data_IF_071353699033
#
_entry.id   IF_071353699033
#
_cell.length_a   1.000
_cell.length_b   1.000
_cell.length_c   1.000
_cell.angle_alpha   90.00
_cell.angle_beta   90.00
_cell.angle_gamma   90.00
#
_symmetry.space_group_name_H-M   'P 1'
#
loop_
_entity.id
_entity.type
_entity.pdbx_description
1 polymer ?
#
# COMPACT_ATOMS: atom_id res chain seq x y z
N UNK A 1 -33.34 5.17 5.12
CA UNK A 1 -32.07 5.09 4.01
C UNK A 1 -31.64 4.63 5.42
N UNK A 2 -31.00 3.33 5.33
CA UNK A 2 -29.58 2.94 5.70
C UNK A 2 -28.43 2.96 4.99
N UNK A 3 -27.57 3.90 5.99
CA UNK A 3 -26.63 3.96 5.26
C UNK A 3 -25.86 2.92 5.79
N UNK A 4 -25.06 2.12 4.56
CA UNK A 4 -24.15 1.32 5.06
C UNK A 4 -23.32 1.72 5.06
N UNK A 5 -22.86 1.37 6.09
CA UNK A 5 -21.42 1.63 7.43
C UNK A 5 -20.05 0.76 6.04
N UNK A 6 -19.38 1.28 5.91
CA UNK A 6 -18.28 0.64 5.15
C UNK A 6 -17.18 -0.20 5.81
N UNK A 7 -17.28 -1.30 5.32
CA UNK A 7 -17.14 -2.61 6.39
C UNK A 7 -15.62 -1.95 7.38
N UNK A 8 -15.80 -1.81 8.42
CA UNK A 8 -14.23 -1.55 8.74
C UNK A 8 -13.49 -2.10 9.19
N UNK A 9 -11.77 -1.49 8.67
CA UNK A 9 -10.51 -3.00 7.95
C UNK A 9 -10.15 -3.30 9.78
N UNK A 10 -10.31 -4.80 9.34
CA UNK A 10 -9.29 -5.54 10.41
C UNK A 10 -8.66 -4.97 11.24
N UNK A 11 -7.31 -4.10 10.76
CA UNK A 11 -6.67 -3.68 11.54
C UNK A 11 -7.32 -2.64 12.37
N UNK A 12 -8.38 -1.26 11.92
CA UNK A 12 -9.17 -0.49 12.79
C UNK A 12 -9.47 -1.52 13.96
N UNK A 13 -10.03 -2.51 13.60
CA UNK A 13 -11.13 -2.94 14.41
C UNK A 13 -10.22 -3.57 15.82
N UNK A 14 -9.01 -4.18 15.60
CA UNK A 14 -7.62 -4.61 16.28
C UNK A 14 -7.23 -3.57 17.03
N UNK A 15 -7.07 -2.44 16.61
CA UNK A 15 -5.99 -1.11 16.97
C UNK A 15 -6.99 -0.77 18.27
N UNK A 16 -8.33 -0.63 17.97
CA UNK A 16 -9.32 -0.19 19.19
C UNK A 16 -9.35 -1.59 20.37
N UNK A 17 -9.96 -2.75 20.29
CA UNK A 17 -9.55 -3.83 20.80
C UNK A 17 -8.08 -3.59 21.74
N UNK A 18 -6.99 -3.66 21.17
CA UNK A 18 -5.56 -3.51 21.96
C UNK A 18 -5.36 -2.07 22.43
N UNK A 19 -6.42 -0.92 22.44
CA UNK A 19 -6.28 0.33 23.13
C UNK A 19 -6.85 -0.15 24.32
N UNK A 20 -8.07 -0.86 24.43
CA UNK A 20 -8.94 -0.93 25.05
C UNK A 20 -8.03 -1.78 26.65
N UNK A 21 -7.15 -2.95 25.88
CA UNK A 21 -7.05 -4.09 26.28
C UNK A 21 -4.97 -4.25 27.09
N UNK A 22 -4.49 -2.92 26.13
CA UNK A 22 -3.35 -2.82 26.71
C UNK A 22 -3.37 -1.59 27.48
N UNK A 23 -2.53 -1.47 28.69
CA UNK A 23 -2.14 -0.43 29.53
C UNK A 23 -1.76 1.12 28.76
N UNK A 24 -1.69 2.05 29.38
CA UNK A 24 -1.15 3.29 28.75
C UNK A 24 0.62 3.31 28.30
N UNK A 25 1.20 2.26 29.07
CA UNK A 25 2.88 1.79 29.11
C UNK A 25 2.68 1.45 27.58
N UNK A 26 1.98 0.92 26.67
CA UNK A 26 1.81 0.09 25.51
C UNK A 26 1.61 1.57 24.06
N UNK A 27 2.31 2.19 23.45
CA UNK A 27 2.49 3.13 22.53
C UNK A 27 1.88 2.05 21.28
N UNK A 28 0.60 2.77 20.68
CA UNK A 28 -0.12 1.52 19.71
C UNK A 28 -0.16 2.81 18.39
N UNK A 29 0.10 2.48 17.23
CA UNK A 29 0.19 3.06 16.10
C UNK A 29 -0.34 1.98 14.96
N UNK A 30 -1.69 2.24 14.14
CA UNK A 30 -2.11 1.68 13.49
C UNK A 30 -0.99 2.35 11.58
N UNK A 31 -0.62 1.19 11.79
CA UNK A 31 -0.08 1.19 10.26
C UNK A 31 -0.74 0.45 8.88
N UNK A 32 -1.26 0.17 8.87
CA UNK A 32 -2.49 0.10 7.94
C UNK A 32 -3.26 -1.50 7.63
N UNK A 33 -1.29 -2.00 7.83
CA UNK A 33 -1.53 -3.28 7.45
C UNK A 33 -1.03 -4.58 9.01
N UNK A 34 -0.98 -3.85 10.10
CA UNK A 34 -1.11 -3.88 10.73
C UNK A 34 -0.72 -2.66 12.11
N UNK A 35 -0.61 -3.07 13.31
CA UNK A 35 -0.39 -2.66 14.60
C UNK A 35 1.45 -2.64 14.93
N UNK A 36 1.72 -1.23 14.94
CA UNK A 36 3.11 -1.33 15.70
C UNK A 36 2.63 -1.24 17.52
N UNK A 37 3.47 -1.74 17.72
CA UNK A 37 2.94 -2.05 19.52
C UNK A 37 4.81 -1.64 19.90
N UNK A 38 5.12 -0.55 20.75
CA UNK A 38 6.51 -0.66 21.87
C UNK A 38 5.92 -0.45 23.25
N UNK A 39 6.96 -0.75 23.67
CA UNK A 39 7.02 -0.98 24.96
C UNK A 39 8.75 -0.66 25.62
N UNK A 40 8.91 0.47 26.52
CA UNK A 40 10.09 0.79 26.51
C UNK A 40 10.88 -0.42 27.03
N UNK A 41 10.44 -1.41 28.13
CA UNK A 41 11.47 -2.54 28.52
C UNK A 41 11.33 -3.36 27.41
N UNK A 42 9.84 -4.16 26.68
CA UNK A 42 9.79 -5.37 25.61
C UNK A 42 9.87 -4.62 24.42
N UNK A 43 10.91 -3.89 24.04
CA UNK A 43 10.59 -3.02 22.67
C UNK A 43 9.80 -3.11 22.04
N UNK A 44 9.96 -3.63 20.47
CA UNK A 44 8.70 -3.42 19.46
C UNK A 44 8.11 -4.68 18.86
N UNK A 45 7.17 -4.43 18.54
CA UNK A 45 6.55 -5.66 18.09
C UNK A 45 5.36 -5.57 16.75
N UNK A 46 5.22 -6.02 15.96
CA UNK A 46 4.15 -5.80 14.93
C UNK A 46 3.38 -6.83 14.87
N UNK A 47 2.10 -6.48 15.26
CA UNK A 47 0.33 -7.07 15.47
C UNK A 47 -0.30 -7.19 13.92
N UNK A 48 -0.46 -8.21 13.56
CA UNK A 48 -1.33 -8.74 11.98
C UNK A 48 -2.82 -9.06 12.79
N UNK A 49 -3.85 -8.96 12.10
CA UNK A 49 -5.37 -9.27 12.44
C UNK A 49 -5.66 -10.40 11.87
N UNK A 50 -4.84 -11.60 11.16
CA UNK A 50 -5.05 -12.69 10.58
C UNK A 50 -3.74 -13.88 10.89
N UNK A 51 -4.13 -15.08 10.63
CA UNK A 51 -3.09 -15.97 11.24
C UNK A 51 -1.93 -16.15 10.10
N UNK A 52 -1.73 -15.05 9.57
CA UNK A 52 -0.75 -14.93 8.51
C UNK A 52 0.67 -15.36 8.91
N UNK A 53 1.44 -16.23 8.71
CA UNK A 53 3.27 -15.75 9.20
C UNK A 53 3.90 -15.08 8.29
N UNK A 54 3.08 -15.02 6.90
CA UNK A 54 4.28 -13.96 6.17
C UNK A 54 3.76 -12.51 6.33
N UNK A 55 2.50 -12.29 6.21
CA UNK A 55 2.36 -10.99 7.09
C UNK A 55 2.66 -10.43 8.17
N UNK A 56 2.84 -11.04 9.01
CA UNK A 56 3.50 -10.68 10.19
C UNK A 56 4.86 -10.42 10.51
N UNK A 57 5.53 -11.42 9.71
CA UNK A 57 7.34 -11.09 9.34
C UNK A 57 7.38 -10.13 8.22
N UNK A 58 6.79 -10.08 7.59
CA UNK A 58 6.74 -8.29 6.82
C UNK A 58 6.41 -7.32 7.44
N UNK A 59 5.44 -7.14 8.30
CA UNK A 59 4.97 -5.86 9.36
C UNK A 59 6.18 -6.16 10.29
N UNK A 60 6.95 -6.72 10.94
CA UNK A 60 8.01 -6.64 11.97
C UNK A 60 9.39 -6.10 10.63
N UNK A 61 9.46 -6.47 9.57
CA UNK A 61 10.53 -6.59 8.67
C UNK A 61 10.41 -4.81 9.00
N UNK A 62 9.13 -4.54 7.95
CA UNK A 62 9.41 -3.35 8.01
C UNK A 62 9.25 -2.31 9.02
N UNK A 63 8.64 -2.46 10.02
CA UNK A 63 9.58 -2.02 11.27
C UNK A 63 10.75 -2.02 11.77
N UNK A 64 11.08 -3.16 11.38
CA UNK A 64 12.86 -2.70 11.73
C UNK A 64 13.49 -1.99 10.73
N UNK A 65 12.96 -1.87 9.81
CA UNK A 65 13.82 -0.95 8.54
C UNK A 65 13.25 0.51 9.37
N UNK A 66 12.08 0.80 9.73
CA UNK A 66 11.75 2.47 9.79
C UNK A 66 13.08 2.73 11.14
N UNK A 67 13.05 1.87 11.99
CA UNK A 67 13.84 1.90 13.75
C UNK A 67 15.28 2.32 12.76
N UNK A 68 15.89 1.21 11.73
CA UNK A 68 17.33 1.14 11.57
C UNK A 68 17.50 2.62 10.39
N UNK A 69 16.22 3.23 9.81
CA UNK A 69 16.20 5.00 9.41
C UNK A 69 16.66 5.72 10.52
N UNK A 70 15.93 5.43 11.54
CA UNK A 70 16.40 6.42 12.30
C UNK A 70 17.15 6.04 14.19
N UNK A 71 17.94 5.13 13.33
CA UNK A 71 19.56 4.99 14.13
C UNK A 71 18.90 4.24 15.36
N UNK A 72 17.79 3.60 15.82
CA UNK A 72 17.27 2.47 16.57
C UNK A 72 17.92 1.47 16.27
N UNK A 73 18.84 0.32 17.75
CA UNK A 73 18.69 -0.57 17.34
C UNK A 73 17.34 -1.53 18.25
N UNK A 74 16.61 -1.76 17.78
CA UNK A 74 15.30 -2.53 18.12
C UNK A 74 14.95 -3.78 17.35
N UNK A 75 14.75 -4.62 17.78
CA UNK A 75 14.07 -6.06 16.97
C UNK A 75 12.67 -5.76 17.23
N UNK A 76 11.95 -5.52 16.40
CA UNK A 76 10.52 -6.20 16.34
C UNK A 76 9.98 -7.29 15.99
N UNK A 77 9.13 -7.90 17.03
CA UNK A 77 8.68 -8.98 17.02
C UNK A 77 7.56 -9.40 16.57
N UNK A 78 7.70 -10.29 15.34
CA UNK A 78 6.18 -10.50 14.37
C UNK A 78 5.24 -11.52 15.21
N UNK A 79 4.01 -10.77 15.42
CA UNK A 79 3.26 -11.22 16.26
C UNK A 79 1.59 -11.58 14.75
N UNK A 80 0.62 -12.57 15.20
CA UNK A 80 -0.22 -12.72 14.34
C UNK A 80 -1.25 -12.94 15.04
N UNK A 81 -2.73 -12.80 15.11
CA UNK A 81 -3.85 -12.77 16.08
C UNK A 81 -4.59 -14.49 15.49
N UNK A 82 -4.43 -15.14 16.28
CA UNK A 82 -5.00 -16.39 16.14
C UNK A 82 -6.59 -17.07 16.64
N UNK A 83 -7.36 -17.21 16.28
CA UNK A 83 -9.04 -17.64 16.44
C UNK A 83 -8.88 -19.35 17.13
N UNK A 84 -7.59 -19.45 16.78
CA UNK A 84 -7.43 -20.97 17.16
C UNK A 84 -6.00 -21.89 17.94
N UNK A 85 -5.13 -20.72 18.10
CA UNK A 85 -3.81 -20.91 18.47
C UNK A 85 -3.15 -22.13 18.05
N UNK A 86 -3.01 -22.09 16.75
CA UNK A 86 -2.20 -23.31 16.43
C UNK A 86 -1.03 -22.91 14.95
N UNK A 87 0.05 -22.83 15.88
CA UNK A 87 1.52 -22.82 15.35
C UNK A 87 1.90 -21.46 14.52
N UNK A 88 3.30 -20.94 14.51
CA UNK A 88 3.52 -19.87 14.58
C UNK A 88 3.62 -18.95 13.08
N UNK A 89 3.66 -17.77 13.03
CA UNK A 89 4.67 -16.72 14.19
C UNK A 89 3.46 -16.08 15.54
N UNK A 90 4.27 -16.05 16.27
CA UNK A 90 3.67 -16.30 17.63
C UNK A 90 2.22 -15.50 18.05
N UNK A 91 1.15 -16.64 17.95
CA UNK A 91 -0.31 -16.27 17.70
C UNK A 91 -0.30 -15.94 19.43
N UNK A 92 -1.55 -14.71 19.34
CA UNK A 92 -1.87 -13.61 19.93
C UNK A 92 -3.67 -14.16 19.73
N UNK A 93 -3.96 -14.60 21.33
CA UNK A 93 -5.39 -15.03 21.49
C UNK A 93 -6.62 -13.57 21.00
N UNK A 94 -7.12 -13.34 20.50
CA UNK A 94 -8.29 -12.60 20.18
C UNK A 94 -9.21 -12.50 21.65
N UNK A 95 -9.18 -11.10 22.00
CA UNK A 95 -10.02 -11.01 23.35
C UNK A 95 -9.47 -10.75 24.76
N UNK A 96 -9.81 -11.13 25.94
CA UNK A 96 -9.62 -11.00 27.19
C UNK A 96 -7.81 -11.02 27.08
N UNK A 97 -7.42 -12.41 26.93
CA UNK A 97 -6.30 -12.47 27.15
C UNK A 97 -4.83 -11.91 26.07
N UNK A 98 -5.33 -11.19 25.26
CA UNK A 98 -4.41 -10.68 24.28
C UNK A 98 -3.27 -10.32 25.09
N UNK A 99 -3.46 -8.95 26.02
CA UNK A 99 -2.74 -8.01 26.65
C UNK A 99 -1.65 -9.44 27.18
N UNK A 100 -2.46 -9.98 27.79
CA UNK A 100 -0.94 -11.05 28.52
C UNK A 100 -0.47 -11.76 27.32
N UNK A 101 -0.77 -12.59 26.65
CA UNK A 101 0.21 -13.12 25.40
C UNK A 101 0.83 -11.57 24.72
N UNK A 102 0.22 -11.08 24.04
CA UNK A 102 1.61 -9.52 23.71
C UNK A 102 2.47 -9.89 24.95
N UNK A 103 2.19 -9.53 26.71
CA UNK A 103 3.34 -9.40 27.60
C UNK A 103 4.66 -10.37 27.57
N UNK A 104 3.75 -11.60 27.61
CA UNK A 104 4.46 -12.43 27.68
C UNK A 104 5.33 -13.04 26.54
N UNK A 105 4.85 -13.07 25.54
CA UNK A 105 5.67 -12.80 23.91
C UNK A 105 6.70 -12.09 24.32
N UNK A 106 6.09 -10.75 24.30
CA UNK A 106 7.38 -9.79 24.22
C UNK A 106 8.36 -9.89 25.32
N UNK A 107 8.24 -10.41 26.17
CA UNK A 107 8.80 -10.18 27.40
C UNK A 107 9.85 -11.46 27.36
N UNK A 108 9.51 -12.72 26.62
CA UNK A 108 10.25 -13.14 26.53
C UNK A 108 10.81 -13.83 25.47
N UNK A 109 10.93 -12.73 24.42
CA UNK A 109 11.41 -12.46 22.83
C UNK A 109 12.39 -11.41 23.74
N UNK A 110 12.18 -10.57 24.67
CA UNK A 110 13.42 -9.22 24.96
C UNK A 110 14.62 -9.70 25.60
N UNK A 111 14.48 -10.69 26.32
CA UNK A 111 15.36 -11.45 27.66
C UNK A 111 17.07 -10.79 26.94
N UNK A 112 17.67 -10.76 25.27
CA UNK A 112 18.15 -10.45 25.62
C UNK A 112 18.65 -9.18 24.81
N UNK A 113 17.65 -8.06 25.14
CA UNK A 113 17.17 -7.13 24.53
C UNK A 113 17.63 -5.89 25.41
N UNK A 114 18.22 -4.66 25.21
CA UNK A 114 18.83 -3.65 26.22
C UNK A 114 17.19 -2.45 26.01
N UNK A 115 16.68 -2.51 27.59
CA UNK A 115 15.65 -1.58 27.91
C UNK A 115 15.98 -0.22 26.91
N UNK A 116 14.90 -0.13 26.00
CA UNK A 116 14.77 1.62 25.94
C UNK A 116 15.36 2.37 26.06
N UNK A 117 16.12 3.60 26.40
CA UNK A 117 16.46 4.79 27.16
C UNK A 117 15.30 5.67 26.94
N UNK A 118 15.36 6.62 27.68
CA UNK A 118 13.97 7.92 27.67
C UNK A 118 13.72 8.36 26.12
N UNK A 119 15.27 8.85 25.40
CA UNK A 119 15.33 9.35 24.81
C UNK A 119 15.09 8.29 23.12
N UNK A 120 15.85 6.90 23.33
CA UNK A 120 15.40 5.79 22.03
C UNK A 120 14.13 5.61 21.97
N UNK A 121 13.24 6.00 23.52
CA UNK A 121 11.56 5.81 23.33
C UNK A 121 10.99 6.36 22.64
N UNK A 122 11.48 8.19 23.10
CA UNK A 122 10.93 9.06 22.41
C UNK A 122 11.36 9.20 20.65
N UNK A 123 12.52 8.83 20.25
CA UNK A 123 12.82 8.76 19.20
C UNK A 123 12.32 7.39 18.01
N UNK A 124 12.13 6.48 19.51
CA UNK A 124 11.00 4.90 18.48
C UNK A 124 9.61 5.29 18.12
N UNK A 125 8.91 6.46 18.98
CA UNK A 125 7.84 6.70 19.15
C UNK A 125 7.96 7.69 17.53
N UNK A 126 8.32 8.58 17.85
CA UNK A 126 8.73 9.78 16.04
C UNK A 126 9.05 8.77 14.71
N UNK A 127 9.94 7.68 15.31
CA UNK A 127 10.18 6.97 14.37
C UNK A 127 8.65 6.29 13.20
N UNK A 128 8.00 5.85 14.52
CA UNK A 128 6.97 4.99 14.43
C UNK A 128 5.15 6.49 13.58
N UNK A 129 5.50 6.99 14.11
CA UNK A 129 4.35 7.62 13.62
C UNK A 129 4.82 8.17 12.23
N UNK A 130 5.90 8.35 12.12
CA UNK A 130 6.42 9.15 10.97
C UNK A 130 6.00 7.79 9.59
N UNK A 131 6.90 6.37 10.27
CA UNK A 131 6.30 5.30 9.68
C UNK A 131 4.89 4.95 9.05
N UNK A 132 4.02 5.07 10.14
CA UNK A 132 2.73 4.83 9.94
C UNK A 132 2.02 6.21 9.33
N UNK A 133 2.22 7.33 8.41
CA UNK A 133 2.01 8.56 8.40
C UNK A 133 2.30 8.06 6.63
N UNK A 134 3.85 7.75 6.48
CA UNK A 134 4.13 7.11 5.09
C UNK A 134 3.56 5.81 4.68
N UNK A 135 2.91 4.82 5.66
CA UNK A 135 2.39 3.27 5.17
C UNK A 135 0.89 4.08 4.46
N UNK A 136 0.51 5.20 5.45
CA UNK A 136 -1.33 5.71 5.39
C UNK A 136 -1.08 6.31 3.79
N UNK A 137 0.34 7.37 3.25
CA UNK A 137 0.08 8.04 2.06
C UNK A 137 0.34 6.37 1.23
N UNK A 138 0.94 5.84 1.40
CA UNK A 138 1.04 4.58 0.25
C UNK A 138 -0.73 3.20 0.28
N UNK A 139 -1.83 4.15 0.19
CA UNK A 139 -2.64 3.70 0.22
C UNK A 139 -3.35 4.03 -0.81
N UNK A 140 -3.99 3.94 -2.06
CA UNK A 140 -4.79 4.69 -2.85
C UNK A 140 -5.81 5.72 -2.65
N UNK A 141 -5.37 6.78 -2.57
CA UNK A 141 -6.16 7.53 -2.26
C UNK A 141 -7.72 7.26 -2.65
N UNK A 142 -9.12 7.49 -2.12
CA UNK A 142 -10.01 7.22 -2.88
C UNK A 142 -10.91 8.43 -3.90
N UNK A 143 -10.25 9.64 -2.98
CA UNK A 143 -10.07 10.85 -3.82
C UNK A 143 -9.68 11.23 -5.39
N UNK A 144 -8.43 10.60 -5.13
CA UNK A 144 -7.97 10.40 -6.56
C UNK A 144 -8.61 9.23 -7.64
N UNK A 145 -8.84 8.24 -6.98
CA UNK A 145 -9.91 7.59 -7.52
C UNK A 145 -10.74 7.88 -8.35
N UNK A 146 -11.42 8.64 -7.62
CA UNK A 146 -13.05 9.24 -8.36
C UNK A 146 -12.53 10.01 -9.15
N UNK A 147 -11.25 10.95 -8.74
CA UNK A 147 -10.96 11.03 -10.23
C UNK A 147 -10.65 11.16 -11.14
N UNK A 148 -9.99 9.86 -11.03
CA UNK A 148 -9.23 9.05 -12.57
C UNK A 148 -10.70 8.74 -13.05
N UNK A 149 -11.71 7.77 -12.52
CA UNK A 149 -12.61 7.56 -13.11
C UNK A 149 -13.88 8.28 -13.31
N UNK A 150 -14.18 9.44 -12.80
CA UNK A 150 -14.37 10.69 -13.39
C UNK A 150 -14.01 11.51 -14.83
N UNK A 151 -13.05 11.30 -14.76
CA UNK A 151 -11.52 11.90 -16.15
C UNK A 151 -12.19 10.84 -16.92
N UNK A 152 -11.88 9.77 -17.18
CA UNK A 152 -12.29 8.17 -17.92
C UNK A 152 -13.87 8.78 -18.52
N UNK A 153 -14.69 8.65 -17.47
CA UNK A 153 -15.92 8.82 -17.70
C UNK A 153 -16.38 10.02 -18.47
N UNK A 154 -15.74 11.03 -18.54
CA UNK A 154 -16.25 11.99 -18.92
C UNK A 154 -15.36 12.34 -20.30
N UNK A 155 -14.64 11.47 -20.89
CA UNK A 155 -13.78 11.37 -21.87
C UNK A 155 -14.73 10.70 -22.66
N UNK A 156 -14.96 9.62 -22.23
CA UNK A 156 -15.80 8.24 -23.18
C UNK A 156 -17.02 8.69 -23.27
N UNK A 157 -17.70 9.46 -22.19
CA UNK A 157 -19.22 10.18 -22.13
C UNK A 157 -20.28 8.98 -22.85
N UNK A 158 -19.78 7.58 -22.11
CA UNK A 158 -21.36 6.49 -21.91
C UNK A 158 -20.73 5.67 -23.47
N UNK A 159 -19.62 6.14 -24.45
CA UNK A 159 -19.60 5.11 -25.38
C UNK A 159 -18.45 3.84 -24.56
N UNK A 160 -19.03 2.85 -25.51
CA UNK A 160 -18.11 1.92 -25.40
C UNK A 160 -16.95 1.82 -25.32
N UNK A 161 -16.82 0.87 -24.41
CA UNK A 161 -14.64 0.59 -24.12
C UNK A 161 -14.33 -0.80 -24.24
N UNK A 162 -13.32 -1.14 -24.98
CA UNK A 162 -13.15 -2.82 -25.27
C UNK A 162 -11.74 -2.86 -24.75
N UNK A 163 -11.64 -3.81 -24.34
CA UNK A 163 -9.68 -4.42 -23.73
C UNK A 163 -10.18 -5.79 -23.98
N UNK A 164 -9.22 -6.02 -24.84
CA UNK A 164 -8.87 -7.82 -24.90
C UNK A 164 -9.96 -8.36 -26.19
N UNK A 165 -10.78 -7.77 -26.17
CA UNK A 165 -11.80 -7.90 -26.98
C UNK A 165 -13.06 -7.65 -26.22
N UNK A 166 -13.58 -7.93 -24.98
CA UNK A 166 -15.10 -7.68 -24.23
C UNK A 166 -15.08 -6.14 -24.49
N UNK A 167 -16.35 -5.89 -24.17
CA UNK A 167 -16.98 -4.32 -23.37
C UNK A 167 -15.95 -4.84 -21.83
N UNK A 168 -15.81 -3.22 -21.36
CA UNK A 168 -15.54 -2.92 -20.09
C UNK A 168 -15.86 -1.80 -19.35
N UNK A 169 -16.60 -1.69 -18.49
CA UNK A 169 -16.73 -0.80 -17.51
C UNK A 169 -15.84 0.40 -17.48
N UNK A 170 -16.15 1.49 -16.98
CA UNK A 170 -15.42 2.61 -16.54
C UNK A 170 -14.50 1.94 -15.13
N UNK A 171 -15.51 1.86 -14.32
CA UNK A 171 -15.11 1.35 -13.25
C UNK A 171 -14.51 0.14 -13.40
N UNK A 172 -14.12 -0.95 -14.40
CA UNK A 172 -13.23 -2.06 -14.40
C UNK A 172 -11.85 -1.78 -15.05
N UNK A 173 -12.05 -0.20 -15.83
CA UNK A 173 -11.02 0.56 -16.22
C UNK A 173 -10.12 1.26 -15.33
N UNK A 174 -10.76 1.68 -14.35
CA UNK A 174 -9.84 2.03 -13.11
C UNK A 174 -9.29 1.32 -12.09
N UNK A 175 -9.78 -0.69 -11.83
CA UNK A 175 -9.46 -1.12 -10.80
C UNK A 175 -8.08 -0.73 -11.02
N UNK A 176 -7.73 -1.41 -9.78
CA UNK A 176 -6.32 -1.21 -9.51
C UNK A 176 -5.16 -2.42 -10.09
N UNK A 177 -6.29 -3.31 -9.52
CA UNK A 177 -5.61 -4.54 -10.04
C UNK A 177 -6.06 -5.79 -11.67
N UNK A 178 -6.73 -4.68 -12.16
CA UNK A 178 -7.02 -4.49 -13.78
C UNK A 178 -6.81 -4.24 -14.93
N UNK A 179 -7.29 -3.11 -15.42
CA UNK A 179 -6.62 -2.22 -16.45
C UNK A 179 -5.91 -0.72 -16.16
N UNK A 180 -6.09 -0.72 -14.55
CA UNK A 180 -5.03 0.62 -14.48
C UNK A 180 -3.36 0.43 -14.44
N UNK A 181 -3.22 -0.25 -14.34
CA UNK A 181 -1.75 -0.57 -14.63
C UNK A 181 -1.45 -0.01 -15.58
N UNK A 182 -2.05 -0.99 -17.08
CA UNK A 182 -1.43 -0.78 -18.24
C UNK A 182 -1.99 1.08 -18.63
N UNK A 183 -3.15 1.31 -18.34
CA UNK A 183 -3.48 2.76 -18.56
C UNK A 183 -2.54 3.69 -18.04
N UNK A 184 -2.47 3.54 -16.74
CA UNK A 184 -0.94 4.26 -15.86
C UNK A 184 0.52 4.06 -16.92
N UNK A 185 0.65 3.34 -17.14
CA UNK A 185 2.11 3.10 -17.96
C UNK A 185 1.64 3.63 -18.81
N UNK A 186 0.77 3.79 -20.02
CA UNK A 186 0.69 4.27 -21.10
C UNK A 186 0.64 6.15 -21.41
N UNK A 187 -0.01 6.55 -20.02
CA UNK A 187 0.11 8.03 -19.33
C UNK A 187 1.42 8.71 -19.45
N UNK A 188 2.24 7.68 -18.74
CA UNK A 188 3.72 7.73 -17.70
C UNK A 188 4.33 8.07 -19.30
N UNK A 189 4.46 6.71 -20.59
CA UNK A 189 5.37 6.66 -21.57
C UNK A 189 5.04 8.24 -22.22
N UNK A 190 3.84 8.37 -22.26
CA UNK A 190 3.21 9.96 -23.49
C UNK A 190 3.97 10.84 -23.03
N UNK A 191 4.14 11.08 -21.62
CA UNK A 191 3.91 12.35 -20.37
C UNK A 191 5.30 12.49 -20.37
N UNK A 192 6.67 11.44 -20.46
CA UNK A 192 8.33 11.51 -20.22
C UNK A 192 8.57 13.39 -20.75
N UNK A 193 8.32 13.23 -22.30
CA UNK A 193 8.96 14.17 -22.98
C UNK A 193 8.18 15.87 -22.35
N UNK A 194 6.97 15.94 -22.27
CA UNK A 194 6.35 17.16 -21.73
C UNK A 194 7.30 17.25 -20.28
N UNK A 195 7.49 16.77 -19.36
CA UNK A 195 7.98 16.96 -17.94
C UNK A 195 9.65 17.07 -17.91
N UNK A 196 10.37 16.20 -19.06
CA UNK A 196 11.81 16.27 -19.11
C UNK A 196 11.71 17.95 -19.64
N UNK A 197 11.06 18.74 -20.35
CA UNK A 197 11.07 19.93 -21.24
C UNK A 197 10.32 20.89 -19.63
N UNK A 198 10.25 20.18 -18.71
CA UNK A 198 10.00 21.52 -17.49
C UNK A 198 10.59 21.05 -16.30
N UNK A 199 11.84 20.36 -16.79
CA UNK A 199 12.95 20.91 -15.60
C UNK A 199 12.43 19.42 -14.65
N UNK A 200 11.91 18.30 -14.82
CA UNK A 200 10.72 17.39 -14.17
C UNK A 200 10.13 18.29 -12.95
N UNK A 201 9.72 19.31 -13.28
CA UNK A 201 8.22 20.09 -12.49
C UNK A 201 7.04 18.99 -13.12
N UNK A 202 6.43 17.98 -12.64
CA UNK A 202 4.97 18.06 -13.20
C UNK A 202 4.64 16.59 -13.59
N UNK A 203 5.51 15.79 -12.83
CA UNK A 203 5.70 14.27 -12.70
C UNK A 203 4.60 13.49 -11.60
N UNK A 204 4.17 11.74 -11.64
CA UNK A 204 3.62 10.96 -11.34
C UNK A 204 4.65 10.12 -10.65
N UNK A 205 4.88 9.61 -9.78
CA UNK A 205 5.12 8.14 -9.48
C UNK A 205 3.86 7.15 -9.25
N UNK A 206 4.34 5.81 -10.04
CA UNK A 206 2.92 4.83 -9.52
C UNK A 206 3.79 3.54 -9.62
N UNK A 207 3.51 3.20 -8.22
CA UNK A 207 3.68 2.04 -7.41
C UNK A 207 2.97 0.66 -7.94
N UNK A 208 3.70 -0.36 -8.24
CA UNK A 208 2.91 -1.48 -8.69
C UNK A 208 3.45 -2.46 -7.72
N UNK A 209 2.39 -3.52 -7.36
CA UNK A 209 3.01 -4.82 -6.56
C UNK A 209 2.29 -6.06 -7.70
N UNK A 210 3.35 -6.82 -7.64
CA UNK A 210 2.79 -8.40 -8.06
C UNK A 210 1.86 -8.78 -7.20
N UNK A 211 0.60 -9.43 -7.83
CA UNK A 211 -0.51 -10.02 -7.67
C UNK A 211 -1.36 -11.20 -8.60
N UNK A 212 -1.21 -12.28 -8.17
CA UNK A 212 -1.31 -13.22 -9.13
C UNK A 212 -2.75 -13.08 -9.60
N UNK A 213 -4.03 -12.62 -8.68
CA UNK A 213 -5.08 -12.50 -8.60
C UNK A 213 -5.33 -11.42 -9.66
N UNK A 214 -4.69 -10.37 -9.77
CA UNK A 214 -4.81 -9.20 -10.41
C UNK A 214 -4.64 -9.67 -12.35
N UNK A 215 -5.16 -9.07 -13.26
CA UNK A 215 -5.52 -9.17 -14.39
C UNK A 215 -3.89 -9.20 -15.15
N UNK A 216 -3.17 -8.39 -15.00
CA UNK A 216 -1.77 -7.94 -15.02
C UNK A 216 -0.94 -8.59 -14.60
N UNK A 217 -1.14 -9.66 -13.62
CA UNK A 217 -0.33 -10.29 -12.65
C UNK A 217 0.29 -8.50 -11.62
N UNK A 218 -0.38 -7.62 -11.69
CA UNK A 218 0.32 -6.57 -11.05
C UNK A 218 -0.82 -5.83 -10.52
N UNK A 219 -0.60 -5.36 -9.12
CA UNK A 219 -1.87 -4.17 -9.33
C UNK A 219 -1.08 -3.11 -8.59
N UNK A 220 -1.66 -1.77 -8.74
CA UNK A 220 -1.49 -0.53 -8.51
C UNK A 220 -1.41 -0.49 -6.90
N UNK A 221 -0.42 0.42 -6.28
CA UNK A 221 -0.44 -0.29 -4.55
C UNK A 221 -0.70 1.57 -4.59
N UNK A 222 0.28 2.11 -4.99
CA UNK A 222 0.00 3.72 -4.52
C UNK A 222 0.52 4.72 -5.79
N UNK A 223 -0.20 5.97 -5.81
CA UNK A 223 0.10 6.59 -7.00
C UNK A 223 0.62 8.47 -5.94
N UNK A 224 1.78 8.76 -6.17
CA UNK A 224 2.52 10.17 -6.06
C UNK A 224 2.50 10.93 -6.68
N UNK A 225 1.54 11.95 -6.72
CA UNK A 225 1.47 12.90 -7.16
C UNK A 225 1.70 14.14 -6.81
N UNK A 226 1.86 15.47 -7.39
CA UNK A 226 2.34 16.56 -7.15
C UNK A 226 1.55 17.31 -7.14
N UNK A 227 -0.11 17.22 -7.74
CA UNK A 227 -1.26 17.45 -8.00
C UNK A 227 -1.92 16.45 -8.84
N UNK A 228 -2.94 16.31 -8.26
CA UNK A 228 -3.71 15.28 -9.11
C UNK A 228 -4.28 15.52 -10.87
N UNK A 229 -3.97 16.82 -11.09
CA UNK A 229 -4.28 17.72 -12.64
C UNK A 229 -3.11 16.61 -13.20
N UNK A 230 -2.13 17.01 -12.75
CA UNK A 230 -0.78 16.70 -13.50
C UNK A 230 -0.82 15.03 -14.31
N UNK A 231 -1.61 14.36 -13.20
CA UNK A 231 -2.02 12.59 -13.72
C UNK A 231 -3.12 12.90 -14.63
N UNK A 232 -3.90 13.55 -14.53
CA UNK A 232 -5.63 13.71 -14.81
C UNK A 232 -4.99 14.13 -16.75
N UNK A 233 -4.34 14.81 -17.22
CA UNK A 233 -3.81 15.19 -18.72
C UNK A 233 -3.69 14.18 -19.27
N UNK A 234 -2.04 13.67 -19.02
CA UNK A 234 -1.88 12.29 -19.64
C UNK A 234 -2.67 11.08 -19.74
N UNK A 235 -3.90 11.37 -18.51
CA UNK A 235 -4.64 9.86 -18.90
C UNK A 235 -5.38 9.76 -19.79
N UNK A 236 -6.13 11.33 -19.31
CA UNK A 236 -7.13 11.65 -20.84
C UNK A 236 -7.11 11.66 -21.83
N UNK A 237 -5.10 11.80 -22.12
CA UNK A 237 -4.87 11.59 -23.42
C UNK A 237 -4.56 10.38 -23.98
N UNK A 238 -4.58 9.18 -23.25
CA UNK A 238 -4.53 8.29 -23.21
C UNK A 238 -5.79 7.76 -24.01
N UNK A 239 -6.84 7.76 -23.29
CA UNK A 239 -8.12 7.72 -23.56
C UNK A 239 -8.77 8.28 -24.89
N UNK A 240 -8.25 9.37 -24.82
CA UNK A 240 -8.68 9.91 -26.28
C UNK A 240 -8.56 9.49 -27.64
N UNK A 241 -6.71 8.99 -27.65
CA UNK A 241 -6.29 8.41 -28.62
C UNK A 241 -6.41 6.97 -29.01
N UNK A 242 -7.08 5.99 -27.81
CA UNK A 242 -7.34 5.00 -28.16
C UNK A 242 -9.10 5.35 -28.23
N UNK A 243 -9.89 6.24 -28.95
CA UNK A 243 -10.85 6.02 -29.74
C UNK A 243 -10.46 5.98 -31.33
N UNK A 244 -11.33 4.72 -31.79
CA UNK A 244 -11.36 4.11 -33.09
C UNK A 244 -13.19 4.10 -33.61
N UNK A 245 -13.23 4.37 -34.31
CA UNK A 245 -15.07 4.30 -34.96
C UNK A 245 -15.61 4.87 -34.27
N UNK A 246 -15.71 5.68 -33.28
CA UNK A 246 -16.73 6.27 -31.71
C UNK A 246 -16.91 5.16 -30.79
N UNK A 247 -15.61 4.26 -30.69
CA UNK A 247 -15.59 3.88 -29.48
C UNK A 247 -14.17 3.92 -29.01
N UNK A 248 -13.71 3.33 -27.27
CA UNK A 248 -12.70 3.36 -27.24
C UNK A 248 -12.03 1.64 -27.13
N UNK A 249 -10.80 1.90 -27.37
CA UNK A 249 -9.94 0.25 -27.55
C UNK A 249 -8.70 0.79 -27.35
N UNK A 250 -8.85 -0.45 -25.94
CA UNK A 250 -7.72 -0.39 -24.93
C UNK A 250 -6.18 -1.33 -25.06
N UNK A 251 -6.64 -2.15 -25.88
CA UNK A 251 -5.65 -2.90 -26.59
C UNK A 251 -4.02 -2.67 -26.45
N UNK A 252 -3.48 -1.56 -26.82
CA UNK A 252 -2.65 -0.77 -27.22
C UNK A 252 -1.78 -0.68 -25.33
N UNK A 253 -2.87 -0.17 -24.93
CA UNK A 253 -2.43 0.25 -22.97
C UNK A 253 -1.86 -1.23 -22.89
N UNK A 254 -2.43 -2.23 -23.03
CA UNK A 254 -2.33 -3.82 -22.62
C UNK A 254 -0.66 -4.05 -23.21
N UNK A 255 -0.66 -4.00 -24.26
CA UNK A 255 0.40 -4.18 -25.38
C UNK A 255 1.80 -3.54 -24.89
N UNK A 256 1.73 -2.58 -24.72
CA UNK A 256 2.61 -1.52 -23.84
C UNK A 256 2.72 -1.71 -22.58
N UNK A 257 1.87 -2.21 -21.50
CA UNK A 257 2.24 -3.08 -20.52
C UNK A 257 3.35 -4.39 -20.78
N UNK A 258 2.57 -5.28 -21.42
CA UNK A 258 3.20 -6.37 -21.81
C UNK A 258 5.06 -6.22 -22.35
N UNK A 259 4.89 -5.66 -23.57
CA UNK A 259 6.45 -5.34 -23.55
C UNK A 259 7.25 -4.64 -22.58
N UNK A 260 6.33 -3.74 -21.86
CA UNK A 260 7.16 -2.97 -20.60
C UNK A 260 8.08 -4.31 -19.40
N UNK A 261 6.92 -5.17 -18.90
CA UNK A 261 7.53 -6.27 -17.96
C UNK A 261 8.31 -6.62 -19.02
N UNK A 262 8.41 -7.32 -20.03
CA UNK A 262 9.46 -8.63 -20.71
C UNK A 262 10.35 -7.70 -20.63
N UNK A 263 10.40 -6.70 -21.19
CA UNK A 263 11.70 -5.70 -21.12
C UNK A 263 12.71 -5.44 -20.04
N UNK A 264 11.17 -5.46 -18.90
CA UNK A 264 12.45 -5.26 -17.74
C UNK A 264 12.52 -6.12 -16.77
N UNK A 265 12.12 -6.87 -16.96
CA UNK A 265 12.16 -8.59 -15.91
C UNK A 265 13.43 -8.65 -15.01
N UNK A 266 13.41 -8.11 -13.55
CA UNK A 266 14.41 -8.67 -13.01
C UNK A 266 13.98 -9.34 -11.92
N UNK A 267 14.69 -9.82 -11.15
CA UNK A 267 14.27 -10.73 -9.79
C UNK A 267 13.73 -9.85 -8.93
N UNK A 268 14.37 -8.10 -9.02
CA UNK A 268 13.57 -7.10 -7.98
C UNK A 268 11.95 -6.94 -8.84
N UNK A 269 11.95 -7.59 -9.82
CA UNK A 269 10.53 -6.99 -10.26
C UNK A 269 9.60 -8.09 -9.58
N UNK A 270 10.16 -9.16 -9.43
CA UNK A 270 8.96 -10.20 -8.37
C UNK A 270 8.24 -9.89 -7.03
N UNK A 271 8.60 -8.45 -7.00
CA UNK A 271 8.09 -8.08 -5.52
C UNK A 271 7.11 -6.73 -5.88
N UNK A 272 7.75 -5.51 -6.76
CA UNK A 272 7.15 -4.28 -6.88
C UNK A 272 7.82 -3.46 -7.87
N UNK A 273 7.27 -3.07 -8.53
CA UNK A 273 7.60 -1.39 -9.96
C UNK A 273 7.07 -0.36 -9.00
N UNK A 274 7.82 0.44 -9.27
CA UNK A 274 7.99 1.72 -9.31
C UNK A 274 8.01 2.50 -10.72
N UNK A 275 7.09 2.98 -11.33
CA UNK A 275 7.28 3.89 -12.64
C UNK A 275 7.33 5.11 -12.32
N UNK A 276 8.79 5.96 -12.87
CA UNK A 276 8.72 7.24 -12.49
C UNK A 276 8.45 8.10 -13.53
N UNK A 277 7.62 9.31 -13.78
CA UNK A 277 7.82 10.20 -14.50
C UNK A 277 8.81 11.55 -14.24
N UNK A 278 10.13 11.59 -14.53
CA UNK A 278 11.31 12.68 -14.16
C UNK A 278 10.63 13.49 -13.08
N UNK A 279 10.69 12.92 -12.01
CA UNK A 279 10.51 13.90 -10.54
C UNK A 279 12.13 14.34 -10.78
N UNK A 280 12.41 15.97 -10.49
CA UNK A 280 13.70 16.36 -10.46
C UNK A 280 14.00 16.12 -8.96
N UNK A 281 15.33 15.07 -8.98
CA UNK A 281 16.19 14.79 -7.55
C UNK A 281 16.83 16.05 -7.12
#
# INVERSE_FOLDING_TARGET
>A
MTVAVAPTRPVETLIVQAKELLGVEYHLVDCFAYIAILHPQFGAAALVPDDNKLDAETGASELNEAFKKAGILTKAIPLALSATSVEPPILIRSGPQMATDIAVTMGRASVSLQELSSDQYTAAKVALEKHAIERRKRVLDPTLMKMIQGAIAKVTEGKRIFAGGPEVSVEEVVMPEFLLPAVLLAAAENWTMPVAAQQGKGGFVVHMKADDSAVLMFRVSHIEVSSPLLLMLPLVDVIRRSKRGGEYILDECITRFGNFITGHLTPELETSLELRIATSS
#
